data_IF_017090114947
#
_entry.id   IF_017090114947
#
_cell.length_a   1.000
_cell.length_b   1.000
_cell.length_c   1.000
_cell.angle_alpha   90.00
_cell.angle_beta   90.00
_cell.angle_gamma   90.00
#
_symmetry.space_group_name_H-M   'P 1'
#
loop_
_entity.id
_entity.type
_entity.pdbx_description
1 polymer ?
#
# COMPACT_ATOMS: atom_id res chain seq x y z
N UNK A 1 -12.12 7.37 -28.16
CA UNK A 1 -10.75 6.81 -28.60
C UNK A 1 -10.92 5.16 -28.12
N UNK A 2 -11.75 4.89 -27.13
CA UNK A 2 -11.64 3.38 -26.60
C UNK A 2 -12.60 2.57 -27.39
N UNK A 3 -13.75 3.11 -27.74
CA UNK A 3 -14.29 2.47 -28.81
C UNK A 3 -13.78 2.00 -30.20
N UNK A 4 -12.78 2.37 -30.81
CA UNK A 4 -11.82 2.21 -31.95
C UNK A 4 -10.72 1.15 -31.81
N UNK A 5 -10.90 0.68 -29.95
CA UNK A 5 -9.88 0.04 -29.48
C UNK A 5 -10.41 -1.47 -29.54
N UNK A 6 -11.88 -1.21 -29.27
CA UNK A 6 -12.58 -2.43 -28.70
C UNK A 6 -12.69 -3.16 -30.62
N UNK A 7 -12.99 -2.60 -31.58
CA UNK A 7 -13.06 -3.15 -32.75
C UNK A 7 -12.20 -3.61 -33.03
N UNK A 8 -10.75 -2.99 -32.80
CA UNK A 8 -9.62 -3.48 -33.52
C UNK A 8 -9.08 -4.88 -32.34
N UNK A 9 -9.46 -5.28 -31.25
CA UNK A 9 -9.58 -6.71 -31.07
C UNK A 9 -10.53 -7.48 -31.03
N UNK A 10 -11.89 -6.64 -31.40
CA UNK A 10 -12.31 -7.86 -32.14
C UNK A 10 -12.32 -8.57 -33.27
N UNK A 11 -11.90 -7.92 -34.09
CA UNK A 11 -10.88 -7.93 -35.49
C UNK A 11 -10.10 -9.13 -35.23
N UNK A 12 -9.10 -8.97 -34.36
CA UNK A 12 -7.95 -9.89 -33.93
C UNK A 12 -8.29 -10.90 -33.12
N UNK A 13 -9.52 -11.41 -32.30
CA UNK A 13 -10.03 -12.39 -31.86
C UNK A 13 -10.67 -13.24 -32.94
N UNK A 14 -11.40 -12.63 -34.11
CA UNK A 14 -11.78 -13.29 -34.83
C UNK A 14 -10.60 -14.05 -36.38
N UNK A 15 -10.02 -13.33 -36.29
CA UNK A 15 -8.83 -13.95 -37.47
C UNK A 15 -8.28 -15.02 -36.42
N UNK A 16 -7.95 -14.92 -35.16
CA UNK A 16 -7.40 -15.77 -34.90
C UNK A 16 -8.48 -17.17 -34.62
N UNK A 17 -9.94 -17.14 -34.46
CA UNK A 17 -10.86 -18.14 -34.08
C UNK A 17 -11.13 -19.06 -35.66
N UNK A 18 -10.37 -17.79 -36.70
CA UNK A 18 -10.83 -18.57 -38.02
C UNK A 18 -9.77 -19.64 -38.65
N UNK A 19 -8.54 -19.41 -37.84
CA UNK A 19 -7.32 -20.14 -38.12
C UNK A 19 -7.20 -21.65 -37.23
N UNK A 20 -7.70 -21.37 -35.66
CA UNK A 20 -8.21 -22.24 -35.05
C UNK A 20 -8.78 -23.76 -35.56
N UNK A 21 -10.10 -23.27 -36.12
CA UNK A 21 -11.20 -24.27 -36.63
C UNK A 21 -10.43 -24.97 -37.97
N UNK A 22 -9.82 -24.24 -38.68
CA UNK A 22 -8.60 -24.99 -40.02
C UNK A 22 -8.33 -26.09 -39.63
N UNK A 23 -7.73 -26.61 -39.17
CA UNK A 23 -6.79 -27.60 -38.59
C UNK A 23 -7.72 -28.84 -37.68
N UNK A 24 -8.61 -28.95 -38.06
CA UNK A 24 -8.46 -31.16 -37.66
C UNK A 24 -9.66 -31.33 -38.32
N UNK A 25 -9.96 -32.02 -39.86
CA UNK A 25 -10.37 -33.13 -40.39
C UNK A 25 -9.89 -34.22 -39.99
N UNK A 26 -10.04 -34.84 -39.08
CA UNK A 26 -9.28 -36.38 -38.75
C UNK A 26 -10.40 -37.50 -39.32
N UNK A 27 -11.74 -37.12 -39.67
CA UNK A 27 -12.93 -37.97 -39.87
C UNK A 27 -12.86 -38.73 -40.59
N UNK A 28 -12.34 -38.73 -42.09
CA UNK A 28 -12.41 -39.13 -43.92
C UNK A 28 -11.55 -40.46 -43.31
N UNK A 29 -10.61 -41.03 -42.73
CA UNK A 29 -9.45 -42.46 -43.06
C UNK A 29 -10.34 -43.27 -42.23
N UNK A 30 -11.07 -42.93 -41.43
CA UNK A 30 -11.98 -44.55 -40.87
C UNK A 30 -13.13 -44.87 -41.81
N UNK A 31 -13.55 -43.78 -42.61
CA UNK A 31 -14.91 -44.34 -43.55
C UNK A 31 -14.21 -45.18 -44.73
N UNK A 32 -13.28 -45.52 -44.84
CA UNK A 32 -12.88 -46.30 -46.54
C UNK A 32 -12.53 -47.46 -45.68
N UNK A 33 -12.01 -48.04 -44.81
CA UNK A 33 -11.49 -49.52 -44.06
C UNK A 33 -12.64 -50.22 -44.11
N UNK A 34 -14.16 -49.86 -43.82
CA UNK A 34 -15.39 -50.87 -43.55
C UNK A 34 -16.21 -51.60 -44.64
N UNK A 35 -15.48 -50.71 -45.89
CA UNK A 35 -16.47 -51.01 -46.97
C UNK A 35 -15.69 -52.51 -48.09
N UNK A 36 -14.96 -53.13 -47.67
CA UNK A 36 -14.41 -54.30 -48.75
C UNK A 36 -14.41 -55.29 -47.97
N UNK A 37 -15.31 -56.10 -47.00
CA UNK A 37 -15.56 -56.95 -46.64
C UNK A 37 -16.49 -58.06 -46.85
N UNK A 38 -17.56 -57.81 -48.18
CA UNK A 38 -18.10 -58.78 -48.67
C UNK A 38 -17.95 -58.49 -50.42
N UNK A 39 -17.26 -59.72 -50.92
CA UNK A 39 -17.91 -60.55 -52.00
C UNK A 39 -17.31 -62.03 -51.81
N UNK A 40 -17.98 -63.05 -52.14
CA UNK A 40 -17.79 -64.34 -51.69
C UNK A 40 -17.13 -64.51 -53.44
N UNK A 41 -16.02 -65.70 -53.04
CA UNK A 41 -16.27 -67.08 -54.03
C UNK A 41 -17.01 -67.58 -54.05
N UNK A 42 -17.63 -68.39 -54.85
CA UNK A 42 -16.33 -68.85 -56.25
C UNK A 42 -17.34 -69.26 -57.77
N UNK A 43 -16.95 -70.28 -58.72
CA UNK A 43 -16.73 -71.56 -58.80
C UNK A 43 -15.22 -71.60 -59.77
N UNK A 44 -14.50 -72.31 -59.36
CA UNK A 44 -13.01 -72.57 -60.65
C UNK A 44 -13.66 -73.53 -61.92
N UNK A 45 -13.46 -73.27 -62.80
CA UNK A 45 -13.74 -74.44 -63.72
C UNK A 45 -11.84 -74.56 -64.49
N UNK A 46 -12.19 -75.68 -64.07
CA UNK A 46 -10.19 -76.64 -64.36
C UNK A 46 -10.23 -76.19 -66.11
N UNK A 47 -9.17 -75.79 -66.59
CA UNK A 47 -8.72 -76.73 -67.72
C UNK A 47 -6.94 -77.03 -67.42
N UNK A 48 -6.69 -77.83 -66.80
CA UNK A 48 -5.25 -78.63 -67.26
C UNK A 48 -5.14 -78.55 -68.30
N UNK A 49 -3.84 -77.70 -69.14
CA UNK A 49 -2.96 -78.16 -70.45
C UNK A 49 -1.33 -78.27 -69.34
N UNK A 50 -1.19 -79.75 -69.09
CA UNK A 50 0.56 -80.16 -68.36
C UNK A 50 0.87 -80.39 -69.64
N UNK A 51 2.29 -79.34 -69.20
CA UNK A 51 3.50 -79.75 -69.55
C UNK A 51 4.52 -79.65 -68.44
N UNK A 52 4.91 -80.80 -68.20
CA UNK A 52 5.59 -81.28 -66.90
C UNK A 52 6.90 -81.25 -67.42
N UNK A 53 7.68 -79.85 -67.25
CA UNK A 53 8.94 -80.12 -66.78
C UNK A 53 9.08 -80.18 -65.12
N UNK A 54 10.01 -81.19 -64.87
CA UNK A 54 10.83 -81.26 -63.31
C UNK A 54 11.39 -80.04 -62.99
N UNK A 55 11.92 -78.80 -63.78
CA UNK A 55 12.21 -77.56 -63.35
C UNK A 55 11.64 -76.79 -63.00
N UNK A 56 10.13 -76.31 -63.75
CA UNK A 56 9.26 -75.52 -63.26
C UNK A 56 8.17 -75.25 -62.67
N UNK A 57 8.02 -76.68 -62.28
CA UNK A 57 7.27 -76.52 -61.17
C UNK A 57 7.75 -76.12 -60.12
N UNK A 58 9.07 -76.58 -59.32
CA UNK A 58 9.97 -76.06 -58.24
C UNK A 58 10.40 -74.93 -58.43
N UNK A 59 10.21 -74.26 -59.72
CA UNK A 59 11.05 -72.57 -59.36
C UNK A 59 9.72 -71.92 -59.23
N UNK A 60 8.97 -72.39 -59.74
CA UNK A 60 7.26 -71.36 -59.43
C UNK A 60 6.68 -71.95 -58.05
N UNK A 61 7.14 -72.92 -57.58
CA UNK A 61 6.70 -73.17 -56.14
C UNK A 61 7.77 -71.93 -55.07
N UNK A 62 9.06 -72.30 -55.58
CA UNK A 62 10.23 -71.32 -55.00
C UNK A 62 9.60 -69.94 -54.64
N UNK A 63 9.17 -69.10 -56.37
CA UNK A 63 8.89 -67.79 -55.83
C UNK A 63 7.50 -67.16 -55.67
N UNK A 64 6.65 -68.16 -55.51
CA UNK A 64 5.84 -67.88 -55.02
C UNK A 64 5.28 -68.20 -53.30
N UNK A 65 6.52 -68.68 -52.89
CA UNK A 65 6.82 -68.89 -51.35
C UNK A 65 7.56 -67.73 -51.02
N UNK A 66 8.71 -67.48 -51.36
CA UNK A 66 9.41 -66.24 -51.45
C UNK A 66 7.95 -64.83 -51.32
N UNK A 67 7.42 -64.53 -52.24
CA UNK A 67 6.30 -63.41 -51.87
C UNK A 67 5.04 -63.53 -50.72
N UNK A 68 5.16 -64.97 -50.60
CA UNK A 68 4.29 -65.24 -49.45
C UNK A 68 4.75 -64.75 -48.03
N UNK A 69 5.95 -65.10 -48.12
CA UNK A 69 7.11 -64.77 -46.90
C UNK A 69 7.34 -63.44 -47.12
N UNK A 70 7.62 -62.64 -47.90
CA UNK A 70 7.71 -61.22 -47.72
C UNK A 70 6.29 -60.67 -47.19
N UNK A 71 4.97 -60.44 -47.96
CA UNK A 71 3.98 -59.93 -47.46
C UNK A 71 3.99 -60.65 -45.64
N UNK A 72 4.03 -61.89 -44.93
CA UNK A 72 3.60 -62.16 -43.97
C UNK A 72 4.93 -61.26 -43.40
N UNK A 73 6.22 -61.60 -43.11
CA UNK A 73 6.66 -60.12 -43.06
C UNK A 73 6.54 -58.84 -42.69
N UNK A 74 5.69 -58.20 -43.99
CA UNK A 74 5.60 -57.04 -44.56
C UNK A 74 4.12 -57.14 -43.06
N UNK A 75 3.20 -58.00 -43.48
CA UNK A 75 2.03 -57.97 -42.54
C UNK A 75 2.56 -57.80 -41.43
N UNK A 76 3.50 -58.79 -40.70
CA UNK A 76 4.31 -58.48 -39.20
C UNK A 76 4.18 -57.21 -38.65
N UNK A 77 5.25 -56.33 -39.69
CA UNK A 77 5.60 -54.89 -39.39
C UNK A 77 4.27 -54.13 -39.30
N UNK A 78 3.56 -54.37 -40.33
CA UNK A 78 2.24 -53.31 -40.34
C UNK A 78 1.93 -53.63 -39.20
N UNK A 79 1.18 -54.62 -38.48
CA UNK A 79 0.73 -55.07 -37.15
C UNK A 79 1.74 -54.35 -36.12
N UNK A 80 3.23 -54.54 -35.85
CA UNK A 80 3.90 -53.80 -35.21
C UNK A 80 3.79 -51.96 -34.86
N UNK A 81 4.36 -51.50 -36.37
CA UNK A 81 3.63 -50.30 -36.15
C UNK A 81 2.26 -49.91 -35.55
N UNK A 82 1.23 -50.54 -36.11
CA UNK A 82 -0.04 -50.18 -35.86
C UNK A 82 -0.41 -50.32 -33.73
N UNK A 83 0.53 -51.07 -33.11
CA UNK A 83 0.57 -51.18 -31.71
C UNK A 83 1.58 -50.18 -31.24
N UNK A 84 2.42 -49.77 -32.12
CA UNK A 84 3.08 -48.55 -31.85
C UNK A 84 2.51 -47.22 -32.04
N UNK A 85 1.62 -47.35 -32.84
CA UNK A 85 1.18 -45.67 -33.32
C UNK A 85 0.04 -45.64 -31.75
N UNK A 86 -0.50 -46.76 -31.60
CA UNK A 86 -1.83 -46.61 -30.29
C UNK A 86 -0.83 -46.96 -28.97
N UNK A 87 -0.15 -47.09 -29.04
CA UNK A 87 1.02 -46.94 -27.67
C UNK A 87 0.90 -45.36 -27.39
N UNK A 88 1.75 -45.01 -28.59
CA UNK A 88 1.83 -43.24 -28.65
C UNK A 88 0.79 -42.28 -28.42
N UNK A 89 -0.07 -42.73 -29.11
CA UNK A 89 -1.77 -41.93 -28.92
C UNK A 89 -2.43 -42.03 -27.11
N UNK A 90 -1.95 -43.30 -27.14
CA UNK A 90 -2.06 -43.66 -24.98
C UNK A 90 -1.38 -42.59 -24.44
N UNK A 91 -0.10 -42.60 -24.57
CA UNK A 91 1.23 -41.96 -24.26
C UNK A 91 1.14 -40.61 -24.09
N UNK A 92 0.73 -39.96 -25.21
CA UNK A 92 0.09 -38.46 -26.13
C UNK A 92 -1.19 -37.74 -24.91
N UNK A 93 -1.99 -38.75 -24.64
CA UNK A 93 -3.69 -38.13 -24.02
C UNK A 93 -3.02 -38.56 -22.51
N UNK A 94 -1.72 -39.34 -22.04
CA UNK A 94 -2.18 -39.56 -20.73
C UNK A 94 -1.22 -38.24 -20.36
N UNK A 95 -0.48 -37.69 -20.92
CA UNK A 95 0.53 -36.40 -21.04
C UNK A 95 -0.28 -34.87 -20.96
N UNK A 96 -1.43 -35.51 -22.20
CA UNK A 96 -2.66 -34.27 -21.57
C UNK A 96 -3.46 -34.32 -20.65
N UNK A 97 -3.38 -35.01 -20.15
CA UNK A 97 -4.83 -35.34 -19.00
C UNK A 97 -3.85 -35.00 -17.37
N UNK A 98 -2.58 -35.31 -17.79
CA UNK A 98 -1.34 -34.95 -16.46
C UNK A 98 -1.43 -33.22 -16.58
N UNK A 99 -1.20 -33.18 -17.85
CA UNK A 99 -0.74 -31.43 -17.71
C UNK A 99 -2.24 -30.69 -17.38
N UNK A 100 -2.91 -31.15 -17.88
CA UNK A 100 -4.13 -30.48 -17.65
C UNK A 100 -4.79 -30.59 -16.59
N UNK A 101 -5.13 -31.81 -15.12
CA UNK A 101 -4.37 -31.60 -13.92
C UNK A 101 -3.63 -31.14 -13.13
N UNK A 102 -2.91 -30.76 -13.46
CA UNK A 102 -2.02 -29.70 -13.14
C UNK A 102 -1.87 -28.31 -12.76
N UNK A 103 -2.58 -27.72 -14.32
CA UNK A 103 -2.80 -26.53 -14.55
C UNK A 103 -4.29 -26.12 -13.60
N UNK A 104 -5.16 -27.30 -13.79
CA UNK A 104 -6.24 -26.94 -13.20
C UNK A 104 -5.82 -27.01 -10.89
N UNK A 105 -5.15 -27.62 -10.58
CA UNK A 105 -4.39 -27.61 -9.46
C UNK A 105 -3.88 -25.93 -9.00
N UNK A 106 -2.83 -25.75 -9.86
CA UNK A 106 -2.54 -24.49 -9.93
C UNK A 106 -3.38 -23.42 -9.99
N UNK A 107 -4.13 -23.30 -11.01
CA UNK A 107 -5.58 -22.24 -10.88
C UNK A 107 -5.97 -22.39 -9.75
N UNK A 108 -6.57 -23.44 -8.73
CA UNK A 108 -7.26 -23.34 -7.57
C UNK A 108 -6.35 -22.51 -6.50
N UNK A 109 -5.04 -23.25 -6.49
CA UNK A 109 -3.61 -22.65 -5.84
C UNK A 109 -4.16 -21.00 -5.78
N UNK A 110 -4.08 -20.39 -6.78
CA UNK A 110 -3.71 -18.99 -7.56
C UNK A 110 -5.04 -18.41 -7.07
N UNK A 111 -6.37 -18.69 -7.01
CA UNK A 111 -7.23 -18.38 -6.98
C UNK A 111 -7.79 -18.25 -5.21
N UNK A 112 -7.11 -19.08 -4.92
CA UNK A 112 -7.00 -18.83 -3.58
C UNK A 112 -6.40 -18.13 -2.54
N UNK A 113 -4.54 -17.78 -3.18
CA UNK A 113 -3.95 -17.02 -2.67
C UNK A 113 -4.41 -15.47 -3.23
N UNK A 114 -5.30 -15.09 -4.11
CA UNK A 114 -5.91 -14.15 -4.56
C UNK A 114 -7.02 -13.59 -3.68
N UNK A 115 -7.55 -14.72 -3.27
CA UNK A 115 -8.87 -14.49 -2.05
C UNK A 115 -8.27 -13.97 -0.94
N UNK A 116 -6.96 -14.62 -0.32
CA UNK A 116 -6.41 -13.96 1.11
C UNK A 116 -5.63 -13.01 0.49
N UNK A 117 -5.40 -12.66 -0.62
CA UNK A 117 -4.57 -11.38 -0.61
C UNK A 117 -5.70 -9.99 -0.58
N UNK A 118 -6.83 -10.21 -1.13
CA UNK A 118 -7.94 -9.36 -1.21
C UNK A 118 -8.49 -9.53 0.59
N UNK A 119 -8.55 -10.07 1.21
CA UNK A 119 -8.81 -10.36 2.36
C UNK A 119 -7.99 -9.47 3.27
N UNK A 120 -6.89 -9.45 3.28
CA UNK A 120 -5.43 -8.89 4.03
C UNK A 120 -5.43 -7.44 3.58
N UNK A 121 -5.68 -6.83 1.88
CA UNK A 121 -5.84 -5.75 1.63
C UNK A 121 -6.92 -5.29 2.26
N UNK A 122 -7.99 -5.50 2.20
CA UNK A 122 -9.36 -4.90 2.98
C UNK A 122 -9.39 -4.57 4.12
N UNK A 123 -8.82 -6.17 5.34
CA UNK A 123 -7.92 -5.93 6.55
C UNK A 123 -7.25 -4.72 7.13
N UNK A 124 -6.11 -4.35 5.59
CA UNK A 124 -5.28 -2.98 6.17
C UNK A 124 -6.06 -1.84 5.78
N UNK A 125 -6.77 -1.86 4.85
CA UNK A 125 -7.82 -0.36 4.52
C UNK A 125 -8.58 -0.38 5.74
N UNK A 126 -8.78 -1.09 6.97
CA UNK A 126 -9.62 -0.66 8.08
C UNK A 126 -8.95 -0.36 8.88
N UNK A 127 -7.70 -0.90 9.34
CA UNK A 127 -6.49 -0.61 10.33
C UNK A 127 -5.68 0.87 10.23
N UNK A 128 -6.08 1.08 8.45
CA UNK A 128 -5.68 2.65 7.88
C UNK A 128 -6.29 3.73 8.59
N UNK A 129 -7.52 3.37 8.23
CA UNK A 129 -8.79 4.52 8.68
C UNK A 129 -8.63 4.39 9.97
N UNK A 130 -8.83 3.64 11.42
CA UNK A 130 -8.36 3.42 12.44
C UNK A 130 -7.29 4.56 13.18
N UNK A 131 -6.38 3.23 12.02
CA UNK A 131 -4.88 4.94 12.55
C UNK A 131 -4.93 5.92 12.60
N UNK A 132 -5.89 6.60 11.37
CA UNK A 132 -5.76 8.19 11.08
C UNK A 132 -6.73 8.45 11.97
N UNK A 133 -8.28 8.24 12.29
CA UNK A 133 -8.91 8.82 13.51
C UNK A 133 -8.28 8.91 14.81
N UNK A 134 -7.31 7.79 15.07
CA UNK A 134 -6.74 7.73 16.70
C UNK A 134 -6.02 8.82 16.32
N UNK A 135 -4.88 9.08 15.50
CA UNK A 135 -3.63 10.64 14.76
C UNK A 135 -4.57 11.56 15.30
N UNK A 136 -5.60 11.69 14.30
CA UNK A 136 -6.41 12.92 14.23
C UNK A 136 -6.79 13.33 15.80
N UNK A 137 -7.57 12.23 16.69
CA UNK A 137 -7.55 12.40 17.96
C UNK A 137 -6.73 13.05 19.33
N UNK A 138 -5.37 12.51 18.69
CA UNK A 138 -3.68 12.40 19.31
C UNK A 138 -3.83 14.02 19.08
N UNK A 139 -3.74 14.57 17.71
CA UNK A 139 -3.16 16.23 17.62
C UNK A 139 -4.61 16.46 18.19
N UNK A 140 -5.81 17.05 18.08
CA UNK A 140 -6.32 17.63 18.32
C UNK A 140 -5.85 17.96 20.13
N UNK A 141 -6.18 16.50 21.10
CA UNK A 141 -6.30 16.49 21.99
C UNK A 141 -4.40 17.45 22.84
N UNK A 142 -3.47 17.11 21.87
CA UNK A 142 -2.28 17.52 21.89
C UNK A 142 -2.21 19.27 21.85
N UNK A 143 -3.38 20.13 21.22
CA UNK A 143 -2.85 21.30 20.66
C UNK A 143 -3.88 21.78 21.73
N UNK A 144 -5.26 21.26 22.04
CA UNK A 144 -6.08 21.40 22.61
C UNK A 144 -5.25 22.04 24.64
N UNK A 145 -4.66 20.90 24.94
CA UNK A 145 -3.14 20.88 25.92
C UNK A 145 -2.38 22.43 26.27
N UNK A 146 -1.89 22.11 25.00
CA UNK A 146 -0.46 22.87 24.46
C UNK A 146 -1.17 24.71 24.64
N UNK A 147 -2.74 24.56 24.16
CA UNK A 147 -3.28 26.21 24.17
C UNK A 147 -3.26 26.40 25.73
N UNK A 148 -3.82 25.60 26.50
CA UNK A 148 -4.53 25.96 27.46
C UNK A 148 -2.85 25.72 28.66
N UNK A 149 -2.14 25.45 28.27
CA UNK A 149 -0.69 25.70 29.36
C UNK A 149 -0.34 27.28 28.25
N UNK A 150 -0.08 27.44 27.36
CA UNK A 150 0.19 28.58 26.94
C UNK A 150 -0.60 29.73 27.70
N UNK A 151 -1.55 29.54 27.69
CA UNK A 151 -2.73 30.66 28.35
C UNK A 151 -2.49 30.89 30.09
N UNK A 152 -2.32 29.53 30.66
CA UNK A 152 -1.62 29.52 32.08
C UNK A 152 -0.77 29.96 32.37
N UNK A 153 0.57 29.89 31.41
CA UNK A 153 1.82 30.83 31.61
C UNK A 153 1.89 32.26 31.30
N UNK A 154 0.68 32.45 30.28
CA UNK A 154 0.26 34.28 29.89
C UNK A 154 0.00 34.95 31.33
N UNK A 155 -0.74 34.10 32.14
CA UNK A 155 -1.50 34.57 33.49
C UNK A 155 -0.55 34.50 34.49
N UNK A 156 0.57 33.98 34.46
CA UNK A 156 1.80 34.36 35.36
C UNK A 156 2.60 35.36 35.15
N UNK A 157 2.80 35.82 34.12
CA UNK A 157 3.88 36.86 33.44
C UNK A 157 3.38 38.38 34.36
N UNK A 158 4.17 38.59 35.15
CA UNK A 158 4.20 40.07 35.79
C UNK A 158 5.35 40.85 36.03
N UNK A 159 5.05 42.04 35.30
CA UNK A 159 6.14 42.93 35.33
C UNK A 159 5.25 44.64 35.01
N UNK A 160 6.10 45.53 35.89
CA UNK A 160 5.40 46.66 35.92
C UNK A 160 6.49 47.38 35.49
N UNK A 161 6.73 48.86 34.81
CA UNK A 161 7.25 50.02 35.04
C UNK A 161 6.96 51.18 34.87
N UNK A 162 7.26 51.93 35.54
CA UNK A 162 6.29 53.61 35.46
C UNK A 162 6.95 54.37 36.30
N UNK A 163 6.97 56.14 35.87
CA UNK A 163 7.76 57.12 36.45
C UNK A 163 6.66 57.83 37.31
N UNK A 164 7.37 58.85 38.09
CA UNK A 164 6.17 59.66 38.96
C UNK A 164 5.74 60.25 38.74
N UNK A 165 6.39 61.64 37.15
CA UNK A 165 6.24 62.33 36.37
C UNK A 165 5.74 62.26 35.11
N UNK A 166 4.35 62.46 34.20
CA UNK A 166 4.44 62.01 32.66
C UNK A 166 5.31 63.10 31.88
N UNK A 167 5.44 64.20 32.35
CA UNK A 167 6.09 65.13 31.56
C UNK A 167 6.93 66.36 32.54
N UNK A 168 7.73 67.05 32.05
CA UNK A 168 9.04 68.19 32.35
C UNK A 168 9.65 67.67 33.69
N UNK A 169 9.95 68.74 34.45
CA UNK A 169 10.43 68.70 35.77
C UNK A 169 9.87 69.12 36.98
N UNK A 170 10.11 68.03 37.98
CA UNK A 170 9.21 68.79 39.47
C UNK A 170 10.02 67.49 40.37
N UNK A 171 9.59 68.24 42.04
CA UNK A 171 9.81 67.54 42.73
C UNK A 171 8.38 67.19 43.60
N UNK A 172 9.13 65.72 44.72
CA UNK A 172 7.60 65.43 45.04
C UNK A 172 8.39 65.08 46.76
N UNK A 173 7.56 65.89 47.73
CA UNK A 173 8.33 66.52 48.82
C UNK A 173 8.36 68.10 48.98
N UNK A 174 8.43 68.42 50.33
CA UNK A 174 9.09 67.54 51.63
C UNK A 174 7.70 67.11 52.09
N UNK A 175 8.55 65.83 52.81
CA UNK A 175 7.07 65.53 53.39
C UNK A 175 7.72 65.01 54.68
N UNK A 176 7.15 65.54 55.96
CA UNK A 176 7.21 65.61 57.49
C UNK A 176 7.16 64.09 57.84
N UNK A 177 6.13 63.32 57.17
CA UNK A 177 5.83 61.86 57.71
C UNK A 177 6.10 60.83 56.14
N UNK A 178 5.92 59.60 56.11
CA UNK A 178 6.25 58.38 55.22
C UNK A 178 4.59 59.38 54.72
N UNK A 179 4.90 58.89 53.10
CA UNK A 179 3.84 58.59 52.45
C UNK A 179 4.05 57.41 51.46
N UNK A 180 3.24 57.47 50.57
CA UNK A 180 2.96 56.33 49.89
C UNK A 180 3.24 57.09 48.41
N UNK A 181 4.26 56.53 47.81
CA UNK A 181 4.42 57.11 46.62
C UNK A 181 4.08 56.91 45.47
N UNK A 182 2.76 57.36 44.90
CA UNK A 182 1.84 57.18 43.80
C UNK A 182 2.68 57.32 42.45
N UNK A 183 3.47 56.30 41.45
CA UNK A 183 3.92 56.22 39.87
C UNK A 183 2.77 56.02 39.40
N UNK A 184 1.70 57.38 38.46
CA UNK A 184 1.16 57.50 37.92
C UNK A 184 1.46 57.36 36.25
N UNK A 185 2.52 57.28 36.05
CA UNK A 185 2.52 56.67 34.93
C UNK A 185 3.31 55.99 34.45
N UNK A 186 2.63 54.93 33.57
CA UNK A 186 3.05 53.62 33.69
C UNK A 186 3.44 53.24 31.84
N UNK A 187 4.69 52.69 32.07
CA UNK A 187 5.20 52.39 30.63
C UNK A 187 4.38 50.77 30.64
N UNK A 188 4.52 49.78 31.29
CA UNK A 188 4.06 48.41 31.69
C UNK A 188 3.70 48.04 32.99
N UNK A 189 2.58 47.05 32.91
CA UNK A 189 1.91 46.84 33.99
C UNK A 189 0.89 45.05 33.30
N UNK A 190 2.37 44.44 32.81
CA UNK A 190 1.15 42.84 32.63
C UNK A 190 1.57 42.20 33.99
N UNK A 191 -0.06 41.89 33.70
CA UNK A 191 -0.71 40.91 34.75
C UNK A 191 -1.84 41.89 35.83
N UNK A 192 -1.44 43.42 35.50
CA UNK A 192 -1.92 44.46 36.61
C UNK A 192 -1.79 44.18 37.92
N UNK A 193 -0.69 44.11 38.25
CA UNK A 193 -0.35 43.56 39.58
C UNK A 193 0.23 44.57 40.37
N UNK A 194 0.38 46.49 39.56
CA UNK A 194 0.92 47.61 40.35
C UNK A 194 -0.72 48.13 39.98
N UNK A 195 -1.04 48.77 41.30
CA UNK A 195 -1.89 50.11 41.05
C UNK A 195 -1.82 51.20 41.13
N UNK A 196 -1.66 52.18 39.89
CA UNK A 196 -1.25 53.53 39.78
C UNK A 196 -1.98 54.70 40.72
N UNK A 197 -3.73 54.30 41.21
CA UNK A 197 -3.91 55.17 42.03
C UNK A 197 -3.27 54.87 43.57
N UNK A 198 -3.13 53.72 44.03
CA UNK A 198 -2.67 53.52 45.25
C UNK A 198 -0.75 53.63 45.66
N UNK A 199 -0.37 53.26 44.48
CA UNK A 199 1.13 53.12 44.51
C UNK A 199 1.49 51.79 44.86
N UNK A 200 0.79 50.62 45.43
CA UNK A 200 0.57 49.42 45.89
C UNK A 200 0.91 48.40 44.73
N UNK A 201 1.93 47.74 44.77
CA UNK A 201 2.40 46.36 43.87
C UNK A 201 1.68 45.59 44.40
N UNK A 202 0.55 44.28 44.47
CA UNK A 202 -0.30 43.16 44.87
C UNK A 202 0.81 42.25 44.26
N UNK A 203 1.10 41.22 45.01
CA UNK A 203 1.95 39.97 44.50
C UNK A 203 0.61 38.93 43.91
N UNK A 204 0.07 38.81 42.73
CA UNK A 204 -0.93 37.64 42.92
C UNK A 204 -0.23 36.29 42.24
N UNK A 205 0.77 36.26 42.67
CA UNK A 205 1.36 34.42 42.47
C UNK A 205 2.72 34.46 43.47
N UNK A 206 2.73 33.38 44.20
CA UNK A 206 4.18 32.95 45.28
C UNK A 206 5.06 32.86 44.12
N UNK A 207 6.53 33.78 45.12
CA UNK A 207 7.45 33.80 43.82
C UNK A 207 8.63 34.72 44.01
N UNK A 208 9.35 34.79 43.65
CA UNK A 208 10.55 36.25 43.79
C UNK A 208 10.37 37.06 42.81
N UNK A 209 10.38 38.17 43.34
CA UNK A 209 9.87 39.51 42.79
C UNK A 209 11.42 40.37 43.00
N UNK A 210 11.47 41.31 41.72
CA UNK A 210 12.35 42.33 41.89
C UNK A 210 12.00 43.41 41.56
N UNK A 211 12.66 44.02 42.62
CA UNK A 211 12.03 45.77 42.44
C UNK A 211 13.10 46.62 42.65
N UNK A 212 13.78 47.50 41.45
CA UNK A 212 13.97 48.54 41.22
C UNK A 212 13.45 50.47 41.11
N UNK A 213 14.16 51.04 41.99
CA UNK A 213 14.06 52.04 42.44
C UNK A 213 14.91 53.24 42.05
N UNK A 214 15.38 54.40 40.97
CA UNK A 214 15.75 55.29 41.79
C UNK A 214 15.53 56.67 42.28
N UNK A 215 16.15 57.16 43.27
CA UNK A 215 16.08 58.55 43.82
C UNK A 215 16.92 59.47 43.14
N UNK A 216 16.47 60.97 43.35
CA UNK A 216 17.17 61.52 42.84
C UNK A 216 16.96 63.00 44.32
N UNK A 217 18.05 63.73 44.45
CA UNK A 217 18.00 64.78 45.47
C UNK A 217 19.04 65.64 45.26
N UNK A 218 18.00 67.12 45.55
CA UNK A 218 18.85 67.93 45.23
C UNK A 218 20.11 68.79 46.22
N UNK A 219 21.03 68.64 45.30
CA UNK A 219 21.99 69.33 46.01
C UNK A 219 21.90 70.79 47.05
N UNK A 220 22.24 70.83 48.36
CA UNK A 220 22.13 71.58 49.13
C UNK A 220 20.52 71.39 50.32
N UNK A 221 20.00 70.64 50.21
CA UNK A 221 18.66 70.49 50.30
C UNK A 221 18.84 69.39 51.33
N UNK A 222 17.39 69.21 52.18
CA UNK A 222 17.55 68.06 53.45
C UNK A 222 17.16 66.55 52.47
N UNK A 223 17.94 65.52 52.79
CA UNK A 223 18.13 64.23 52.10
C UNK A 223 16.92 63.41 51.44
N UNK A 224 17.23 63.22 50.64
CA UNK A 224 16.02 62.30 49.62
C UNK A 224 15.77 61.13 49.83
N UNK A 225 14.97 60.71 51.07
CA UNK A 225 14.82 59.12 51.26
C UNK A 225 13.32 58.72 50.82
N UNK A 226 13.96 57.14 49.95
CA UNK A 226 12.55 56.13 49.62
C UNK A 226 12.92 54.84 50.09
N UNK A 227 11.82 53.92 50.44
CA UNK A 227 11.96 52.72 51.15
C UNK A 227 11.01 51.68 50.54
N UNK A 228 11.81 50.62 49.79
CA UNK A 228 10.24 49.30 50.15
C UNK A 228 9.83 49.01 50.27
N UNK A 229 8.77 48.95 51.02
CA UNK A 229 7.54 48.41 52.20
C UNK A 229 6.58 47.54 51.65
N UNK A 230 7.29 46.57 52.14
CA UNK A 230 6.21 44.89 52.58
C UNK A 230 5.47 44.85 53.60
N UNK A 231 4.17 44.47 53.47
CA UNK A 231 3.05 44.64 53.81
C UNK A 231 3.20 45.43 55.37
N UNK A 232 3.73 46.37 55.40
CA UNK A 232 3.78 47.63 56.09
C UNK A 232 4.93 47.74 56.88
N UNK A 233 5.69 46.54 56.72
CA UNK A 233 7.58 46.52 56.88
C UNK A 233 8.90 47.31 56.11
N UNK A 234 9.87 48.07 56.56
CA UNK A 234 10.23 48.58 55.41
C UNK A 234 11.49 47.55 55.23
N UNK A 235 11.49 47.06 54.29
CA UNK A 235 12.72 45.90 53.76
C UNK A 235 14.58 46.72 52.94
N UNK A 236 14.12 47.70 52.25
CA UNK A 236 15.41 48.21 51.56
C UNK A 236 14.79 50.03 51.51
N UNK A 237 15.87 50.37 51.53
CA UNK A 237 16.29 52.16 51.89
C UNK A 237 17.26 52.44 50.76
N UNK A 238 16.85 53.69 50.15
CA UNK A 238 18.09 54.74 49.32
C UNK A 238 17.85 55.87 49.86
N UNK A 239 18.87 56.96 50.05
CA UNK A 239 19.01 57.78 50.39
C UNK A 239 20.09 58.51 49.46
N UNK A 240 19.78 60.00 49.10
CA UNK A 240 20.64 61.19 48.21
C UNK A 240 20.57 62.29 48.89
#
# INVERSE_FOLDING_TARGET
MKDWLCTLLLLETFVLQQQVDAGLSENEISQQISNEDRRQNPPQTNTLRQETSPDSQQYCHLIFSDIHTALRELTATVTEQKVNIRALETRLREQQTFFLEELNKKNDALETRLRDAEKTDEQQTVILEELNKKTDGISNLTQSQVEELRKENRDREIAFSASMIQSGSGHVGPFTTEITLTYRNIFTNIGNAYNPITGIFTAPLKGVYRFSFSVYGIINANPSTASIMKNGQRVVTAQV
#
